data_IF_189784318987
#
_entry.id   IF_189784318987
#
_cell.length_a   1.000
_cell.length_b   1.000
_cell.length_c   1.000
_cell.angle_alpha   90.00
_cell.angle_beta   90.00
_cell.angle_gamma   90.00
#
_symmetry.space_group_name_H-M   'P 1'
#
loop_
_entity.id
_entity.type
_entity.pdbx_description
1 polymer ?
#
# COMPACT_ATOMS: atom_id res chain seq x y z
N UNK A 1 14.56 14.69 -14.36
CA UNK A 1 14.62 14.99 -16.59
C UNK A 1 15.97 15.14 -16.80
N UNK A 2 17.07 15.32 -15.96
CA UNK A 2 18.61 14.78 -16.26
C UNK A 2 18.75 12.91 -16.11
N UNK A 3 18.26 12.79 -15.31
CA UNK A 3 18.29 11.35 -14.70
C UNK A 3 18.26 10.65 -16.02
N UNK A 4 16.63 10.37 -16.31
CA UNK A 4 16.24 9.93 -17.74
C UNK A 4 17.35 10.23 -18.70
N UNK A 5 17.66 10.91 -19.57
CA UNK A 5 18.80 11.39 -20.38
C UNK A 5 19.97 11.05 -19.87
N UNK A 6 20.28 10.49 -18.66
CA UNK A 6 22.27 10.20 -18.62
C UNK A 6 21.54 8.35 -18.71
N UNK A 7 20.57 8.02 -18.71
CA UNK A 7 20.18 6.39 -19.11
C UNK A 7 20.08 6.44 -20.54
N UNK A 8 19.31 7.19 -21.08
CA UNK A 8 18.73 7.13 -22.57
C UNK A 8 18.99 8.52 -22.87
N UNK A 9 19.86 8.80 -23.75
CA UNK A 9 20.08 10.30 -24.01
C UNK A 9 18.61 10.64 -24.76
N UNK A 10 18.81 9.81 -25.88
CA UNK A 10 17.38 9.83 -27.17
C UNK A 10 15.95 10.14 -26.45
N UNK A 11 15.60 9.77 -25.18
CA UNK A 11 14.30 9.89 -24.82
C UNK A 11 13.60 11.07 -24.70
N UNK A 12 12.50 10.72 -25.46
CA UNK A 12 11.15 11.74 -25.54
C UNK A 12 10.66 11.81 -24.41
N UNK A 13 11.10 12.94 -23.24
CA UNK A 13 10.34 13.14 -21.66
C UNK A 13 9.02 13.03 -21.61
N UNK A 14 8.69 13.94 -22.83
CA UNK A 14 6.80 14.33 -22.35
C UNK A 14 6.01 13.17 -23.13
N UNK A 15 6.73 12.15 -24.05
CA UNK A 15 6.30 10.87 -24.33
C UNK A 15 6.21 9.62 -23.14
N UNK A 16 7.65 9.54 -22.77
CA UNK A 16 8.04 8.72 -20.97
C UNK A 16 6.56 9.59 -20.75
N UNK A 17 6.77 10.32 -20.23
CA UNK A 17 5.53 11.24 -18.75
C UNK A 17 4.28 10.53 -19.34
N UNK A 18 3.59 10.60 -20.36
CA UNK A 18 2.32 10.09 -20.90
C UNK A 18 2.27 8.50 -20.66
N UNK A 19 3.33 7.59 -20.37
CA UNK A 19 3.07 6.19 -20.41
C UNK A 19 2.79 5.69 -19.14
N UNK A 20 3.64 6.72 -17.94
CA UNK A 20 3.34 6.29 -16.55
C UNK A 20 1.72 6.75 -15.80
N UNK A 21 0.82 7.23 -17.01
CA UNK A 21 -0.33 7.61 -16.41
C UNK A 21 -1.00 6.64 -16.76
N UNK A 22 -0.95 5.22 -17.45
CA UNK A 22 -1.80 3.92 -17.13
C UNK A 22 -1.28 3.32 -15.76
N UNK A 23 0.36 3.58 -16.10
CA UNK A 23 0.56 3.06 -15.08
C UNK A 23 0.42 3.02 -13.61
N UNK A 24 0.12 4.88 -13.42
CA UNK A 24 -0.66 5.33 -12.35
C UNK A 24 -1.68 4.88 -12.00
N UNK A 25 -2.76 4.47 -12.89
CA UNK A 25 -4.16 3.89 -12.76
C UNK A 25 -4.13 2.65 -12.45
N UNK A 26 -3.21 1.54 -13.21
CA UNK A 26 -3.08 0.51 -12.60
C UNK A 26 -2.43 0.20 -10.80
N UNK A 27 -1.63 0.62 -10.95
CA UNK A 27 -0.75 1.04 -9.46
C UNK A 27 -2.02 1.51 -8.08
N UNK A 28 -3.00 2.81 -8.41
CA UNK A 28 -3.88 2.98 -7.96
C UNK A 28 -4.91 1.88 -7.61
N UNK A 29 -5.34 1.18 -8.83
CA UNK A 29 -6.27 -0.12 -8.45
C UNK A 29 -5.76 -1.04 -7.57
N UNK A 30 -4.30 -1.71 -7.94
CA UNK A 30 -3.45 -2.71 -7.29
C UNK A 30 -4.20 -2.21 -5.99
N UNK A 31 -2.94 -1.02 -5.60
CA UNK A 31 -3.65 -0.18 -3.67
C UNK A 31 -4.61 -0.74 -3.47
N UNK A 32 -6.12 -0.57 -4.00
CA UNK A 32 -6.99 -0.13 -3.52
C UNK A 32 -7.38 -1.53 -3.25
N UNK A 33 -7.34 -2.44 -3.91
CA UNK A 33 -7.40 -3.82 -4.16
C UNK A 33 -6.78 -4.20 -3.05
N UNK A 34 -6.03 -4.61 -2.82
CA UNK A 34 -5.06 -4.57 -1.27
C UNK A 34 -5.58 -3.97 0.28
N UNK A 35 -5.91 -2.85 -0.04
CA UNK A 35 -6.49 -2.08 0.82
C UNK A 35 -7.86 -2.40 1.06
N UNK A 36 -8.51 -2.86 0.52
CA UNK A 36 -9.62 -3.88 0.93
C UNK A 36 -9.72 -5.52 1.33
N UNK A 37 -8.64 -6.17 0.61
CA UNK A 37 -8.28 -7.71 1.10
C UNK A 37 -7.35 -7.56 2.29
N UNK A 38 -6.15 -6.29 2.67
CA UNK A 38 -5.97 -6.60 4.21
C UNK A 38 -6.93 -6.26 5.09
N UNK A 39 -7.91 -5.21 5.00
CA UNK A 39 -9.44 -5.06 5.83
C UNK A 39 -9.99 -6.46 6.00
N UNK A 40 -9.92 -7.18 5.31
CA UNK A 40 -11.07 -8.64 5.32
C UNK A 40 -10.69 -9.94 4.67
N UNK A 41 -9.86 -9.92 4.49
CA UNK A 41 -9.37 -11.23 4.39
C UNK A 41 -8.89 -11.88 6.22
N UNK A 42 -8.65 -11.50 6.86
CA UNK A 42 -8.45 -12.38 8.44
C UNK A 42 -10.12 -12.76 8.86
N UNK A 43 -11.11 -12.56 8.45
CA UNK A 43 -12.50 -12.38 8.22
C UNK A 43 -13.30 -13.83 7.59
N UNK A 44 -12.55 -14.15 6.68
CA UNK A 44 -13.20 -15.03 5.67
C UNK A 44 -13.54 -15.78 6.58
N UNK A 45 -14.84 -16.67 6.10
CA UNK A 45 -15.34 -18.27 6.25
C UNK A 45 -15.55 -19.16 5.95
N UNK A 46 -14.69 -18.94 4.10
CA UNK A 46 -14.13 -19.92 3.65
C UNK A 46 -12.43 -19.73 3.81
N UNK A 47 -11.56 -20.69 4.00
CA UNK A 47 -9.96 -19.87 4.27
C UNK A 47 -9.48 -20.25 2.53
N UNK A 48 -8.99 -18.89 2.47
CA UNK A 48 -7.94 -18.97 1.17
C UNK A 48 -8.71 -18.17 0.20
N UNK A 49 -10.37 -17.99 0.51
CA UNK A 49 -11.11 -17.68 -0.41
C UNK A 49 -10.43 -15.71 -0.85
N UNK A 50 -9.95 -15.16 0.03
CA UNK A 50 -9.47 -13.66 -0.45
C UNK A 50 -8.32 -14.03 -1.54
N UNK A 51 -7.51 -14.91 -0.94
CA UNK A 51 -5.78 -15.32 -1.96
C UNK A 51 -6.17 -15.66 -3.30
N UNK A 52 -7.21 -16.44 -3.04
CA UNK A 52 -7.66 -17.35 -4.54
C UNK A 52 -8.46 -15.94 -5.50
N UNK A 53 -9.11 -15.18 -5.07
CA UNK A 53 -9.49 -14.28 -5.68
C UNK A 53 -8.53 -13.47 -5.69
N UNK A 54 -7.37 -13.08 -4.58
CA UNK A 54 -6.07 -12.11 -5.35
C UNK A 54 -5.00 -12.70 -6.78
N UNK A 55 -4.85 -13.69 -6.67
CA UNK A 55 -3.66 -14.58 -7.29
C UNK A 55 -5.31 -14.58 -8.76
N UNK A 56 -6.41 -14.40 -8.78
CA UNK A 56 -7.13 -14.43 -9.90
C UNK A 56 -6.77 -13.03 -10.66
N UNK A 57 -6.95 -11.98 -9.40
CA UNK A 57 -6.45 -10.47 -9.78
C UNK A 57 -5.26 -10.30 -10.21
N UNK A 58 -4.33 -10.58 -9.93
CA UNK A 58 -3.37 -10.41 -10.22
C UNK A 58 -2.65 -10.78 -11.45
N UNK A 59 -3.45 -12.32 -11.92
CA UNK A 59 -3.51 -12.97 -13.09
C UNK A 59 -4.11 -12.30 -14.33
N UNK A 60 -5.14 -11.62 -13.91
CA UNK A 60 -6.15 -10.46 -15.07
C UNK A 60 -5.03 -9.68 -15.18
N UNK A 61 -4.59 -8.88 -14.06
CA UNK A 61 -4.01 -7.37 -14.42
C UNK A 61 -2.78 -7.67 -15.48
N UNK A 62 -1.72 -8.82 -14.83
CA UNK A 62 -1.34 -9.17 -15.85
C UNK A 62 -0.97 -9.39 -17.09
N UNK A 63 -2.60 -9.38 -17.85
CA UNK A 63 -2.98 -9.40 -19.37
C UNK A 63 -3.78 -8.17 -19.94
N UNK A 64 -3.94 -7.75 -18.91
CA UNK A 64 -4.65 -5.90 -19.12
C UNK A 64 -3.80 -5.03 -20.03
N UNK A 65 -4.21 -4.98 -21.27
CA UNK A 65 -3.08 -4.17 -22.00
C UNK A 65 -3.47 -2.20 -22.48
N UNK A 66 -5.01 -1.85 -21.63
CA UNK A 66 -5.23 -0.34 -21.76
C UNK A 66 -6.07 0.00 -20.16
N UNK A 67 -6.10 0.90 -20.12
CA UNK A 67 -6.71 1.56 -18.99
C UNK A 67 -8.01 1.05 -19.09
N UNK A 68 -8.67 0.48 -19.46
CA UNK A 68 -10.67 0.43 -19.62
C UNK A 68 -10.09 -1.68 -19.54
N UNK A 69 -9.35 -2.17 -19.87
CA UNK A 69 -9.25 -3.13 -19.37
C UNK A 69 -8.68 -3.66 -17.76
N UNK A 70 -7.83 -2.66 -17.59
CA UNK A 70 -7.21 -2.43 -16.10
C UNK A 70 -8.70 -1.88 -15.35
N UNK A 71 -9.52 -1.66 -15.49
CA UNK A 71 -11.03 -0.55 -14.92
C UNK A 71 -12.02 -1.62 -14.49
N UNK A 72 -12.12 -2.61 -15.92
CA UNK A 72 -13.11 -3.99 -15.52
C UNK A 72 -12.26 -4.85 -15.09
N UNK A 73 -11.05 -5.58 -15.02
CA UNK A 73 -10.65 -6.14 -14.08
C UNK A 73 -10.63 -5.69 -12.69
N UNK A 74 -10.07 -4.82 -12.47
CA UNK A 74 -10.45 -4.26 -11.06
C UNK A 74 -12.01 -4.42 -10.52
N UNK A 75 -13.12 -3.51 -11.40
CA UNK A 75 -14.47 -3.53 -10.94
C UNK A 75 -14.54 -4.86 -10.49
N UNK A 76 -14.87 -6.18 -12.02
CA UNK A 76 -14.79 -7.48 -11.70
C UNK A 76 -14.62 -8.32 -10.29
N UNK A 77 -13.04 -7.68 -9.92
CA UNK A 77 -12.67 -8.31 -8.65
C UNK A 77 -13.16 -7.67 -7.28
N UNK A 78 -13.33 -6.35 -7.36
CA UNK A 78 -13.77 -6.00 -5.92
C UNK A 78 -15.24 -6.42 -5.86
N UNK A 79 -16.17 -6.68 -6.82
CA UNK A 79 -17.57 -7.43 -6.73
C UNK A 79 -17.63 -8.58 -6.51
N UNK A 80 -16.31 -8.95 -6.26
CA UNK A 80 -16.12 -10.55 -6.07
C UNK A 80 -15.54 -10.81 -4.50
N UNK A 81 -14.62 -9.34 -4.35
CA UNK A 81 -14.25 -9.80 -2.86
C UNK A 81 -15.61 -9.16 -2.11
N UNK A 82 -16.41 -8.36 -2.46
CA UNK A 82 -17.62 -8.07 -1.48
C UNK A 82 -18.62 -8.98 -1.40
N UNK A 83 -18.42 -10.24 -2.59
CA UNK A 83 -19.19 -10.85 -2.29
C UNK A 83 -19.21 -12.14 -1.48
N UNK A 84 -17.71 -11.91 -1.05
CA UNK A 84 -16.96 -13.15 -0.36
C UNK A 84 -17.99 -13.08 1.14
N UNK A 85 -18.15 -14.14 1.32
CA UNK A 85 -18.95 -14.20 2.65
C UNK A 85 -17.81 -13.99 4.24
N UNK A 86 -17.92 -13.11 4.95
CA UNK A 86 -16.87 -12.73 6.17
C UNK A 86 -17.34 -12.93 7.30
N UNK A 87 -16.84 -13.57 8.46
CA UNK A 87 -17.58 -13.44 9.85
C UNK A 87 -16.44 -12.20 10.86
N UNK A 88 -16.52 -10.91 10.03
CA UNK A 88 -16.20 -9.61 10.97
C UNK A 88 -17.15 -9.24 12.06
N UNK A 89 -16.18 -8.87 13.33
CA UNK A 89 -17.15 -8.15 14.31
C UNK A 89 -16.95 -7.05 14.14
N UNK A 90 -18.41 -6.49 14.99
CA UNK A 90 -18.41 -4.87 14.60
C UNK A 90 -17.36 -4.23 14.71
N UNK A 91 -16.87 -4.36 16.38
CA UNK A 91 -15.58 -3.70 16.46
C UNK A 91 -13.95 -4.78 16.54
N UNK A 92 -13.63 -4.93 15.06
CA UNK A 92 -12.58 -5.59 15.01
C UNK A 92 -11.25 -5.06 15.66
N UNK A 93 -10.26 -5.94 15.91
CA UNK A 93 -9.18 -5.51 16.37
C UNK A 93 -8.31 -4.51 14.92
N UNK A 94 -7.94 -3.49 14.84
CA UNK A 94 -7.37 -2.92 13.89
C UNK A 94 -5.56 -2.41 14.02
N UNK A 95 -4.94 -2.90 13.29
CA UNK A 95 -3.25 -2.91 13.23
C UNK A 95 -2.62 -1.92 12.45
N UNK A 96 -2.41 -1.14 12.52
CA UNK A 96 -1.44 -0.42 11.07
C UNK A 96 -0.22 -1.10 10.86
N UNK A 97 0.19 -0.86 9.65
CA UNK A 97 1.57 -1.22 9.31
C UNK A 97 2.39 0.13 8.87
N UNK A 98 3.22 0.28 8.97
CA UNK A 98 4.29 1.62 8.59
C UNK A 98 5.74 0.96 9.12
N UNK A 99 7.02 2.01 7.58
CA UNK A 99 7.91 1.54 7.86
C UNK A 99 8.25 1.68 6.59
N UNK A 100 9.52 0.93 6.24
CA UNK A 100 10.35 0.67 5.25
C UNK A 100 9.60 0.18 3.83
N UNK A 101 9.33 1.14 2.56
CA UNK A 101 8.04 0.78 1.90
C UNK A 101 8.73 -0.76 1.19
N UNK A 102 9.80 -0.76 1.10
CA UNK A 102 9.51 -2.24 0.46
C UNK A 102 9.43 -3.52 1.57
N UNK A 103 10.18 -3.38 2.88
CA UNK A 103 9.75 -4.52 3.89
C UNK A 103 8.38 -4.14 4.34
N UNK A 104 7.69 -2.83 4.16
CA UNK A 104 6.37 -3.27 4.52
C UNK A 104 5.50 -3.49 3.33
N UNK A 105 5.65 -3.72 2.33
CA UNK A 105 5.53 -4.30 1.15
C UNK A 105 5.18 -5.55 0.80
N UNK A 106 6.43 -6.36 0.89
CA UNK A 106 6.92 -7.10 0.37
C UNK A 106 6.83 -8.94 1.34
N UNK A 107 5.97 -9.50 1.09
CA UNK A 107 5.80 -10.84 1.87
C UNK A 107 6.90 -11.49 2.23
N UNK A 108 8.09 -11.43 1.46
CA UNK A 108 9.26 -12.09 1.58
C UNK A 108 10.43 -11.09 2.66
N UNK A 109 10.13 -9.74 2.25
CA UNK A 109 11.11 -8.93 3.25
C UNK A 109 10.56 -8.80 4.81
N UNK A 110 9.37 -8.89 4.91
CA UNK A 110 8.71 -8.74 6.09
C UNK A 110 8.00 -10.35 6.50
N UNK A 111 8.93 -11.48 6.46
CA UNK A 111 8.53 -12.59 6.67
C UNK A 111 6.95 -13.04 6.67
N UNK A 112 6.36 -12.72 5.84
CA UNK A 112 4.51 -13.22 5.77
C UNK A 112 4.32 -12.37 6.20
N UNK A 113 4.27 -11.58 7.46
CA UNK A 113 3.73 -10.83 8.60
C UNK A 113 2.32 -10.22 8.33
N UNK A 114 2.10 -9.75 6.75
CA UNK A 114 0.18 -9.37 6.33
C UNK A 114 -0.85 -11.25 6.82
N UNK A 115 -0.31 -11.85 6.29
CA UNK A 115 -0.82 -13.10 6.36
C UNK A 115 -0.66 -13.68 8.23
N UNK A 116 0.41 -13.65 8.96
CA UNK A 116 0.52 -13.82 10.19
C UNK A 116 -0.68 -12.74 10.85
N UNK A 117 -0.60 -11.97 10.89
CA UNK A 117 -1.77 -11.17 11.18
C UNK A 117 -2.89 -11.66 10.89
N UNK A 118 -3.17 -11.30 9.69
CA UNK A 118 -4.84 -11.59 9.25
C UNK A 118 -4.64 -13.07 9.89
N UNK A 119 -4.13 -14.14 9.84
CA UNK A 119 -4.89 -15.80 10.83
C UNK A 119 -4.79 -15.51 11.98
N UNK A 120 -5.04 -14.34 12.43
CA UNK A 120 -5.22 -13.71 14.31
C UNK A 120 -6.29 -13.17 13.68
N UNK A 121 -7.22 -13.46 12.89
CA UNK A 121 -8.53 -12.17 12.84
C UNK A 121 -8.29 -10.97 13.16
N UNK A 122 -7.49 -10.17 12.98
CA UNK A 122 -7.93 -8.84 12.92
C UNK A 122 -7.35 -7.81 11.18
N UNK A 123 -8.22 -6.72 11.49
CA UNK A 123 -8.12 -5.76 10.41
C UNK A 123 -6.94 -5.18 9.93
N UNK A 124 -6.24 -5.23 8.83
CA UNK A 124 -5.30 -4.28 8.48
C UNK A 124 -5.15 -3.23 7.54
N UNK A 125 -4.40 -2.51 8.04
CA UNK A 125 -3.99 -1.21 7.14
C UNK A 125 -2.64 -0.38 6.62
N UNK A 126 -2.15 -0.27 5.30
CA UNK A 126 -1.19 -0.09 5.77
C UNK A 126 -1.16 1.04 4.57
N UNK A 127 -0.77 2.13 4.87
CA UNK A 127 -0.60 3.66 4.61
C UNK A 127 0.01 3.55 3.46
N UNK A 128 1.38 2.84 4.18
CA UNK A 128 2.39 2.64 2.57
C UNK A 128 2.17 1.93 1.68
N UNK A 129 1.56 2.34 0.75
CA UNK A 129 1.74 2.35 -0.51
C UNK A 129 2.35 3.03 -1.75
N UNK A 130 1.94 2.40 -2.98
CA UNK A 130 3.07 3.40 -3.96
C UNK A 130 1.96 4.12 -4.44
N UNK A 131 0.53 4.64 -4.41
CA UNK A 131 -0.37 5.30 -4.64
C UNK A 131 -0.37 6.25 -3.78
N UNK A 132 -0.48 6.59 -2.75
CA UNK A 132 0.16 7.20 -1.09
C UNK A 132 1.19 7.72 -1.40
N UNK A 133 2.07 7.36 -1.57
CA UNK A 133 3.57 8.03 -2.38
C UNK A 133 3.97 8.77 -3.41
N UNK A 134 3.30 8.14 -4.15
CA UNK A 134 3.94 9.11 -5.45
C UNK A 134 2.40 9.34 -6.10
N UNK A 135 0.81 9.45 -5.41
CA UNK A 135 0.00 9.95 -6.72
C UNK A 135 -0.51 10.63 -5.42
N UNK A 136 -0.85 10.26 -4.33
CA UNK A 136 -2.03 10.76 -3.37
C UNK A 136 -1.51 12.02 -2.86
N UNK A 137 -0.25 11.83 -2.12
CA UNK A 137 0.35 12.40 -1.20
C UNK A 137 1.77 13.39 -1.34
N UNK A 138 1.98 14.69 -1.88
CA UNK A 138 2.98 15.82 -1.62
C UNK A 138 3.64 15.50 -0.31
N UNK A 139 4.81 15.68 -0.63
CA UNK A 139 6.36 15.65 0.42
C UNK A 139 6.04 17.21 0.96
N UNK A 140 5.52 18.60 0.57
CA UNK A 140 5.31 19.52 1.82
C UNK A 140 4.12 19.10 2.52
N UNK A 141 2.64 18.52 1.80
CA UNK A 141 1.86 18.58 2.86
C UNK A 141 1.75 17.05 3.80
N UNK A 142 2.61 16.27 3.87
CA UNK A 142 2.69 15.40 4.00
C UNK A 142 4.08 16.09 5.46
N UNK A 143 5.10 16.96 5.14
CA UNK A 143 5.61 17.50 6.46
C UNK A 143 4.82 18.29 7.46
N UNK A 144 3.82 19.04 6.58
CA UNK A 144 3.12 19.75 7.34
C UNK A 144 2.00 18.78 8.55
N UNK A 145 2.01 17.98 8.11
CA UNK A 145 0.78 16.60 8.60
C UNK A 145 1.43 16.55 10.06
N UNK A 146 2.86 16.16 9.75
CA UNK A 146 3.61 15.41 11.48
C UNK A 146 4.44 16.66 11.57
N UNK A 147 4.33 17.58 11.23
CA UNK A 147 5.41 19.23 11.72
C UNK A 147 5.93 18.76 13.41
N UNK A 148 4.55 18.43 13.74
CA UNK A 148 4.91 18.56 15.26
C UNK A 148 6.48 17.20 15.84
N UNK A 149 6.25 16.41 15.08
CA UNK A 149 7.36 15.53 15.26
C UNK A 149 8.00 15.53 14.43
N UNK A 150 8.28 16.15 13.39
CA UNK A 150 9.68 16.25 12.24
C UNK A 150 10.37 17.57 12.56
N UNK A 151 11.49 17.42 12.84
CA UNK A 151 12.32 18.59 13.07
C UNK A 151 13.34 18.90 12.41
N UNK A 152 13.61 17.80 11.08
CA UNK A 152 14.22 17.96 10.01
C UNK A 152 14.04 17.01 9.13
N UNK A 153 14.72 17.15 7.67
CA UNK A 153 14.33 16.30 6.50
C UNK A 153 14.80 15.22 6.73
N UNK A 154 13.99 13.68 7.05
CA UNK A 154 14.14 12.39 7.17
C UNK A 154 13.72 11.76 5.46
N UNK A 155 13.63 12.60 5.07
CA UNK A 155 13.12 11.75 3.43
C UNK A 155 11.76 11.71 3.57
N UNK A 156 11.21 11.14 2.24
CA UNK A 156 9.98 10.97 1.93
C UNK A 156 9.22 9.78 2.63
N UNK A 157 9.71 9.04 2.68
CA UNK A 157 9.46 7.68 3.14
C UNK A 157 9.18 7.35 4.72
N UNK A 158 10.02 8.06 5.50
CA UNK A 158 10.21 8.03 7.20
C UNK A 158 9.26 9.60 7.13
N UNK A 159 8.61 10.52 6.53
CA UNK A 159 7.54 11.67 6.57
C UNK A 159 6.46 10.81 6.46
N UNK A 160 6.55 9.70 6.05
CA UNK A 160 4.82 9.11 5.30
C UNK A 160 4.88 8.01 6.59
N UNK A 161 5.76 7.39 7.29
CA UNK A 161 6.07 6.23 8.32
C UNK A 161 5.05 7.35 9.30
N UNK A 162 5.99 8.13 9.73
CA UNK A 162 5.58 9.00 10.74
C UNK A 162 3.61 9.68 11.16
N UNK A 163 3.63 10.52 9.94
CA UNK A 163 2.30 10.74 9.06
C UNK A 163 1.38 9.34 9.54
N UNK A 164 1.43 8.02 9.09
CA UNK A 164 0.72 7.09 8.75
C UNK A 164 0.36 6.43 10.29
N UNK A 165 1.85 6.69 11.49
CA UNK A 165 1.52 6.27 12.53
C UNK A 165 0.95 7.38 13.16
N UNK A 166 0.87 8.64 12.79
CA UNK A 166 -0.39 9.85 13.87
C UNK A 166 -1.64 9.21 13.33
N UNK A 167 -1.79 9.25 11.96
CA UNK A 167 -3.48 9.05 11.88
C UNK A 167 -3.71 7.94 12.14
N UNK A 168 -2.95 6.55 12.47
CA UNK A 168 -3.78 5.72 13.16
C UNK A 168 -4.11 5.88 14.54
N UNK A 169 -3.27 6.62 15.35
CA UNK A 169 -3.19 7.01 16.74
C UNK A 169 -4.67 7.72 16.73
N UNK A 170 -4.53 8.57 16.01
CA UNK A 170 -5.77 9.39 15.81
C UNK A 170 -7.18 9.09 15.71
N UNK A 171 -6.95 7.86 15.11
CA UNK A 171 -7.85 7.29 14.33
C UNK A 171 -8.91 5.82 15.52
N UNK A 172 -7.98 6.15 16.06
CA UNK A 172 -8.09 4.61 17.32
C UNK A 172 -7.82 3.39 17.15
N UNK A 173 -7.13 2.73 15.98
CA UNK A 173 -6.53 1.66 15.66
C UNK A 173 -5.88 1.53 17.24
N UNK A 174 -6.00 -0.12 17.44
CA UNK A 174 -5.36 -1.06 18.70
C UNK A 174 -3.91 -1.06 18.89
N UNK A 175 -3.49 -1.16 17.71
CA UNK A 175 -2.00 -1.56 17.63
C UNK A 175 -1.41 -0.26 16.11
N UNK A 176 0.12 -0.71 15.86
CA UNK A 176 1.25 -0.03 15.08
C UNK A 176 1.79 -1.24 14.84
N UNK A 177 2.47 -1.65 13.97
CA UNK A 177 3.52 -2.37 13.64
C UNK A 177 4.58 -1.71 12.84
N UNK A 178 5.68 -1.56 13.05
CA UNK A 178 6.86 -0.85 12.21
C UNK A 178 7.90 -1.80 12.00
N UNK A 179 7.59 -1.89 10.44
CA UNK A 179 8.01 -2.95 10.01
C UNK A 179 9.55 -2.25 9.05
N UNK A 180 10.72 -2.32 9.42
CA UNK A 180 12.17 -2.05 8.95
C UNK A 180 12.90 -2.72 8.66
N UNK A 181 14.29 -2.78 7.80
CA UNK A 181 15.22 -3.77 8.07
C UNK A 181 16.43 -3.03 9.09
N UNK A 182 17.31 -3.42 9.64
CA UNK A 182 17.86 -3.22 10.84
C UNK A 182 19.42 -2.16 10.24
N UNK A 183 19.53 -2.05 8.97
CA UNK A 183 19.69 -1.25 8.66
C UNK A 183 19.68 0.51 8.25
N UNK A 184 18.15 0.51 8.02
CA UNK A 184 17.61 1.81 7.42
C UNK A 184 17.41 2.72 8.16
N UNK A 185 18.48 3.92 8.35
CA UNK A 185 18.98 4.93 9.46
C UNK A 185 17.60 5.97 9.04
N UNK A 186 16.95 6.29 7.31
CA UNK A 186 15.25 6.68 7.64
C UNK A 186 14.53 6.60 8.83
N UNK A 187 14.23 5.32 8.99
CA UNK A 187 13.67 4.21 9.63
C UNK A 187 13.74 4.17 11.39
N UNK A 188 14.79 4.34 12.19
CA UNK A 188 15.53 4.72 13.01
C UNK A 188 15.24 6.02 13.30
N UNK A 189 15.11 6.73 12.81
CA UNK A 189 14.66 7.97 13.08
C UNK A 189 13.39 8.45 13.15
N UNK A 190 12.43 7.28 13.23
CA UNK A 190 11.24 7.12 12.89
C UNK A 190 10.78 6.63 14.22
N UNK A 191 12.02 5.64 15.21
CA UNK A 191 11.09 5.22 16.63
C UNK A 191 11.28 6.23 17.77
#
# INVERSE_FOLDING_TARGET
KECLKQVNPDINVPKAALRLIPLANMTTKLDAAMDFYLANAGFEVEPGSFDRAWEAFMDDMRTATDDKAVNEVYARTMDRFRSLPLNKPADPIRIGIVGEMFTAIDARANLGLDHKLLAMGVELHRMMNLTNRFVRYNEGNLRLSASEYIRYDMGPTSTLTIVAAKRYAEEGFDGIVHAKSAGCTPEIDCE
#
